data_IF_110526505799
#
_entry.id   IF_110526505799
#
_cell.length_a   1.000
_cell.length_b   1.000
_cell.length_c   1.000
_cell.angle_alpha   90.00
_cell.angle_beta   90.00
_cell.angle_gamma   90.00
#
_symmetry.space_group_name_H-M   'P 1'
#
loop_
_entity.id
_entity.type
_entity.pdbx_description
1 polymer ?
#
# COMPACT_ATOMS: atom_id res chain seq x y z
N UNK A 1 -8.69 -13.18 1.17
CA UNK A 1 -8.94 -12.13 0.25
C UNK A 1 -8.05 -11.32 1.06
N UNK A 2 -7.86 -10.06 0.07
CA UNK A 2 -6.83 -8.98 0.72
C UNK A 2 -5.43 -9.12 0.41
N UNK A 3 -4.87 -10.47 -0.25
CA UNK A 3 -3.05 -10.33 -0.21
C UNK A 3 -3.27 -9.62 -0.89
N UNK A 4 -1.44 -8.77 -0.52
CA UNK A 4 -0.72 -7.88 -1.16
C UNK A 4 0.36 -8.92 -2.15
N UNK A 5 -0.08 -8.99 -3.42
CA UNK A 5 0.09 -9.49 -4.49
C UNK A 5 1.40 -8.70 -5.13
N UNK A 6 0.83 -7.63 -5.46
CA UNK A 6 1.99 -6.16 -6.69
C UNK A 6 2.13 -4.71 -5.94
N UNK A 7 3.06 -4.37 -5.52
CA UNK A 7 2.95 -3.09 -5.33
C UNK A 7 3.92 -2.24 -6.21
N UNK A 8 3.26 -0.72 -6.62
CA UNK A 8 3.47 0.12 -7.58
C UNK A 8 3.76 1.61 -7.10
N UNK A 9 4.74 1.93 -7.28
CA UNK A 9 4.89 3.75 -7.15
C UNK A 9 4.90 4.37 -8.62
N UNK A 10 3.84 5.01 -8.41
CA UNK A 10 3.10 5.62 -9.50
C UNK A 10 3.89 7.55 -9.07
N UNK A 11 3.98 8.06 -7.98
CA UNK A 11 4.85 9.06 -7.59
C UNK A 11 5.26 9.03 -6.41
N UNK A 12 6.57 9.71 -6.74
CA UNK A 12 7.24 9.64 -5.02
C UNK A 12 8.23 11.07 -5.28
N UNK A 13 8.12 11.64 -4.40
CA UNK A 13 8.87 13.17 -4.36
C UNK A 13 10.30 12.77 -3.41
N UNK A 14 10.19 11.40 -2.50
CA UNK A 14 11.07 10.98 -1.74
C UNK A 14 12.64 10.29 -2.50
N UNK A 15 13.90 9.99 -2.00
CA UNK A 15 14.72 9.25 -2.57
C UNK A 15 14.38 7.85 -2.63
N UNK A 16 15.20 6.92 -3.05
CA UNK A 16 15.15 5.80 -3.03
C UNK A 16 14.97 4.91 -2.57
N UNK A 17 15.74 5.22 -1.14
CA UNK A 17 15.76 4.12 0.29
C UNK A 17 14.42 4.41 0.74
N UNK A 18 13.64 6.02 0.78
CA UNK A 18 12.40 6.04 1.25
C UNK A 18 11.23 5.10 0.30
N UNK A 19 11.65 5.77 -0.76
CA UNK A 19 10.69 4.85 -1.55
C UNK A 19 10.41 3.15 -1.75
N UNK A 20 11.52 2.53 -1.56
CA UNK A 20 11.46 0.77 -0.93
C UNK A 20 11.08 0.56 0.57
N UNK A 21 11.42 1.52 1.58
CA UNK A 21 10.63 1.76 2.64
C UNK A 21 9.53 0.90 2.63
N UNK A 22 8.61 2.29 1.75
CA UNK A 22 7.18 2.27 1.84
C UNK A 22 6.94 1.06 1.09
N UNK A 23 7.51 0.96 -0.30
CA UNK A 23 7.37 -0.79 -0.80
C UNK A 23 7.53 -1.91 0.24
N UNK A 24 8.17 -2.19 0.79
CA UNK A 24 8.48 -3.34 2.34
C UNK A 24 7.00 -3.01 2.70
N UNK A 25 6.85 -1.65 3.51
CA UNK A 25 5.92 -1.52 4.78
C UNK A 25 4.56 -2.10 3.95
N UNK A 26 4.00 -1.66 2.37
CA UNK A 26 3.18 -2.42 1.86
C UNK A 26 3.24 -3.81 1.83
N UNK A 27 3.83 -4.46 1.60
CA UNK A 27 4.17 -5.93 1.22
C UNK A 27 3.84 -6.54 2.98
N UNK A 28 4.87 -5.83 3.74
CA UNK A 28 4.24 -6.56 5.31
C UNK A 28 2.98 -6.26 5.68
N UNK A 29 2.24 -5.31 5.04
CA UNK A 29 1.07 -5.22 5.35
C UNK A 29 0.06 -6.51 5.19
N UNK A 30 0.07 -7.57 3.96
CA UNK A 30 -0.20 -8.52 4.00
C UNK A 30 -0.67 -9.56 5.19
N UNK A 31 -1.50 -10.08 5.31
CA UNK A 31 -3.20 -9.39 4.58
C UNK A 31 -3.47 -8.41 4.87
N UNK A 32 -4.32 -7.53 3.58
CA UNK A 32 -4.70 -5.98 4.30
C UNK A 32 -6.16 -6.87 5.28
N UNK A 33 -6.56 -5.57 6.08
CA UNK A 33 -8.21 -5.87 6.66
C UNK A 33 -8.94 -5.94 5.81
N UNK A 34 -9.88 -6.93 6.04
CA UNK A 34 -11.52 -7.20 5.10
C UNK A 34 -12.12 -6.15 5.53
N UNK A 35 -12.74 -5.53 4.10
CA UNK A 35 -13.58 -4.18 5.06
C UNK A 35 -15.26 -4.97 5.40
N UNK A 36 -15.46 -4.01 6.07
CA UNK A 36 -16.92 -4.39 6.73
C UNK A 36 -17.91 -4.89 5.93
N UNK A 37 -17.84 -3.79 4.48
CA UNK A 37 -18.75 -4.68 3.40
C UNK A 37 -18.28 -4.75 2.44
N UNK A 38 -18.60 -6.26 2.23
CA UNK A 38 -17.59 -7.39 0.92
C UNK A 38 -18.13 -6.31 -0.19
N UNK A 39 -19.07 -5.56 -0.37
CA UNK A 39 -19.38 -4.83 -1.79
C UNK A 39 -18.47 -3.66 -2.01
N UNK A 40 -17.77 -2.61 -0.89
CA UNK A 40 -16.51 -2.36 -0.76
C UNK A 40 -15.13 -2.92 -1.16
N UNK A 41 -15.03 -4.61 -1.76
CA UNK A 41 -13.96 -4.73 -1.62
C UNK A 41 -13.38 -4.24 -2.98
N UNK A 42 -12.13 -3.62 -3.19
CA UNK A 42 -11.90 -3.07 -4.15
C UNK A 42 -9.83 -3.75 -4.79
N UNK A 43 -9.61 -3.92 -5.92
CA UNK A 43 -8.45 -5.38 -6.07
C UNK A 43 -7.45 -4.22 -6.19
N UNK A 44 -7.56 -2.79 -6.65
CA UNK A 44 -6.22 -2.06 -6.83
C UNK A 44 -6.51 -0.68 -6.27
N UNK A 45 -5.79 -0.68 -5.03
CA UNK A 45 -6.30 0.73 -4.11
C UNK A 45 -4.82 1.86 -4.39
N UNK A 46 -5.30 3.07 -4.06
CA UNK A 46 -4.10 4.54 -4.26
C UNK A 46 -3.95 4.62 -2.74
N UNK A 47 -2.68 4.29 -2.49
CA UNK A 47 -2.53 4.66 -1.41
C UNK A 47 -1.44 6.02 -1.70
N UNK A 48 -1.96 7.09 -0.69
CA UNK A 48 -1.18 8.61 -0.35
C UNK A 48 0.36 8.62 0.85
N UNK A 49 1.37 7.94 1.02
CA UNK A 49 1.90 8.23 2.25
C UNK A 49 2.85 9.38 2.18
N UNK A 50 2.48 9.79 3.11
CA UNK A 50 3.23 11.10 4.14
C UNK A 50 3.72 10.86 5.32
N UNK A 51 4.59 11.12 5.30
CA UNK A 51 5.70 10.63 6.34
C UNK A 51 4.93 11.90 7.78
N UNK A 52 4.40 11.50 9.38
CA UNK A 52 4.19 12.56 10.10
C UNK A 52 5.51 13.13 10.78
N UNK A 53 5.24 14.04 11.20
CA UNK A 53 6.35 14.56 12.30
C UNK A 53 6.00 13.75 13.64
#
# INVERSE_FOLDING_TARGET
>A
GGEVVNVTVTQCVGDDVFRRSVEAAVYKASPLPRPSDPALFERQILFNFKPKK
#
